data_IF_199036405985
#
_entry.id   IF_199036405985
#
_cell.length_a   1.000
_cell.length_b   1.000
_cell.length_c   1.000
_cell.angle_alpha   90.00
_cell.angle_beta   90.00
_cell.angle_gamma   90.00
#
_symmetry.space_group_name_H-M   'P 1'
#
loop_
_entity.id
_entity.type
_entity.pdbx_description
1 polymer ?
#
# COMPACT_ATOMS: atom_id res chain seq x y z
N UNK A 1 -22.37 11.60 0.68
CA UNK A 1 -21.38 11.42 1.29
C UNK A 1 -20.77 9.65 0.93
N UNK A 2 -21.71 8.76 0.54
CA UNK A 2 -20.90 7.62 -0.36
C UNK A 2 -20.44 8.05 -1.63
N UNK A 3 -20.36 9.36 -2.68
CA UNK A 3 -19.47 9.61 -3.69
C UNK A 3 -18.56 9.91 -3.26
N UNK A 4 -18.14 10.23 -2.05
CA UNK A 4 -16.49 10.64 -1.43
C UNK A 4 -16.30 9.41 -1.29
N UNK A 5 -16.39 8.39 -0.50
CA UNK A 5 -16.10 7.29 -0.09
C UNK A 5 -15.46 6.25 -1.42
N UNK A 6 -16.35 6.28 -2.48
CA UNK A 6 -15.98 5.48 -3.63
C UNK A 6 -15.07 6.25 -4.10
N UNK A 7 -14.44 7.59 -4.21
CA UNK A 7 -13.21 8.54 -4.65
C UNK A 7 -12.03 8.15 -3.93
N UNK A 8 -12.09 8.02 -2.43
CA UNK A 8 -10.73 7.50 -1.98
C UNK A 8 -10.60 6.33 -1.66
N UNK A 9 -11.73 5.47 -1.98
CA UNK A 9 -11.44 4.14 -2.25
C UNK A 9 -11.23 3.16 -3.64
N UNK A 10 -11.01 4.19 -4.74
CA UNK A 10 -11.23 3.59 -5.67
C UNK A 10 -9.49 3.41 -6.49
N UNK A 11 -8.59 3.86 -5.74
CA UNK A 11 -7.13 3.52 -5.61
C UNK A 11 -6.99 2.53 -5.52
N UNK A 12 -7.35 2.41 -4.05
CA UNK A 12 -7.20 0.80 -3.31
C UNK A 12 -7.64 -0.51 -4.31
N UNK A 13 -8.56 -0.23 -4.89
CA UNK A 13 -9.43 -1.57 -5.44
C UNK A 13 -8.91 -1.59 -7.02
N UNK A 14 -8.18 -0.47 -7.77
CA UNK A 14 -7.35 -0.26 -8.87
C UNK A 14 -5.80 -0.99 -8.44
N UNK A 15 -5.14 -1.11 -7.64
CA UNK A 15 -3.96 -1.86 -7.12
C UNK A 15 -4.49 -3.17 -6.69
N UNK A 16 -5.81 -3.60 -5.97
CA UNK A 16 -6.08 -4.91 -5.67
C UNK A 16 -6.65 -5.37 -6.85
N UNK A 17 -7.06 -5.32 -7.82
CA UNK A 17 -7.38 -5.59 -8.98
C UNK A 17 -6.08 -6.23 -9.96
N UNK A 18 -4.70 -5.14 -10.27
CA UNK A 18 -3.83 -5.34 -10.58
C UNK A 18 -3.28 -6.71 -10.21
N UNK A 19 -2.91 -6.58 -8.97
CA UNK A 19 -2.17 -7.83 -7.98
C UNK A 19 -2.93 -9.02 -8.41
N UNK A 20 -4.65 -9.00 -8.12
CA UNK A 20 -5.06 -10.22 -8.52
C UNK A 20 -4.70 -10.50 -10.02
N UNK A 21 -5.24 -9.83 -11.11
CA UNK A 21 -4.85 -10.25 -12.67
C UNK A 21 -3.43 -10.95 -12.97
N UNK A 22 -2.25 -10.10 -12.16
CA UNK A 22 -0.96 -10.68 -12.13
C UNK A 22 -0.65 -11.81 -11.55
N UNK A 23 -1.12 -12.32 -10.29
CA UNK A 23 -1.31 -13.63 -9.75
C UNK A 23 -2.15 -14.80 -10.80
N UNK A 24 -3.40 -14.48 -11.33
CA UNK A 24 -4.38 -15.16 -12.00
C UNK A 24 -3.27 -15.73 -13.35
N UNK A 25 -2.69 -14.71 -13.85
CA UNK A 25 -2.13 -14.73 -14.69
C UNK A 25 -0.53 -16.11 -14.94
N UNK A 26 -0.26 -15.95 -13.49
CA UNK A 26 0.48 -17.29 -12.79
C UNK A 26 2.29 -16.43 -13.31
N UNK A 27 2.48 -14.99 -13.08
CA UNK A 27 3.51 -14.58 -13.55
C UNK A 27 4.28 -14.24 -12.22
N UNK A 28 3.46 -14.58 -10.80
CA UNK A 28 4.54 -14.74 -10.12
C UNK A 28 3.99 -16.19 -9.29
N UNK A 29 5.26 -16.67 -8.89
CA UNK A 29 5.20 -18.17 -8.89
C UNK A 29 5.42 -18.20 -6.97
N UNK A 30 5.03 -18.68 -5.99
CA UNK A 30 4.73 -18.57 -4.52
C UNK A 30 6.06 -18.22 -3.86
N UNK A 31 7.16 -18.29 -4.57
CA UNK A 31 8.54 -17.88 -4.31
C UNK A 31 8.22 -16.32 -4.22
N UNK A 32 8.65 -15.86 -5.41
CA UNK A 32 8.32 -14.39 -6.20
C UNK A 32 7.12 -13.86 -4.83
N UNK A 33 5.68 -14.47 -4.84
CA UNK A 33 4.58 -13.64 -4.07
C UNK A 33 5.32 -12.94 -2.54
N UNK A 34 6.24 -14.47 -2.09
CA UNK A 34 6.70 -14.28 -0.15
C UNK A 34 8.33 -12.95 -1.07
N UNK A 35 8.65 -13.12 -1.42
CA UNK A 35 9.66 -12.22 -1.89
C UNK A 35 9.20 -10.74 -1.74
N UNK A 36 8.31 -10.68 -2.66
CA UNK A 36 7.12 -9.10 -2.82
C UNK A 36 6.87 -8.78 -1.24
N UNK A 37 6.25 -9.78 -0.70
CA UNK A 37 5.64 -9.72 0.73
C UNK A 37 6.98 -9.29 1.86
N UNK A 38 7.77 -9.66 2.25
CA UNK A 38 9.06 -9.96 2.26
C UNK A 38 9.32 -8.39 2.35
N UNK A 39 9.47 -7.57 0.83
CA UNK A 39 10.25 -6.22 0.49
C UNK A 39 9.11 -5.58 1.16
N UNK A 40 7.33 -5.55 1.05
CA UNK A 40 6.56 -4.97 1.72
C UNK A 40 6.92 -4.90 3.05
N UNK A 41 7.10 -5.99 3.66
CA UNK A 41 7.16 -6.01 5.34
C UNK A 41 8.26 -5.02 5.46
N UNK A 42 9.79 -6.01 5.48
CA UNK A 42 10.73 -5.08 5.86
C UNK A 42 11.58 -3.27 5.33
N UNK A 43 10.69 -2.95 4.28
CA UNK A 43 11.91 -2.28 3.45
C UNK A 43 10.28 -1.03 3.04
N UNK A 44 9.22 -1.42 2.59
CA UNK A 44 8.18 -0.49 2.23
C UNK A 44 7.26 -0.05 3.73
N UNK A 45 6.93 -0.92 4.36
CA UNK A 45 6.02 -0.42 5.75
C UNK A 45 6.99 0.96 6.76
N UNK A 46 8.03 -0.03 7.41
CA UNK A 46 8.88 0.92 7.98
C UNK A 46 9.69 2.41 7.04
N UNK A 47 9.45 2.73 5.54
CA UNK A 47 9.71 3.58 5.11
C UNK A 47 8.62 4.31 4.92
N UNK A 48 6.91 3.91 4.59
CA UNK A 48 5.83 4.36 5.22
C UNK A 48 5.62 5.08 6.34
N UNK A 49 6.23 4.67 7.60
CA UNK A 49 5.83 5.06 8.62
C UNK A 49 6.79 6.25 8.81
N UNK A 50 8.27 5.73 8.06
CA UNK A 50 8.96 7.31 8.45
C UNK A 50 8.51 8.45 7.75
N UNK A 51 7.79 8.28 6.62
CA UNK A 51 7.17 9.39 5.94
C UNK A 51 6.21 9.78 6.52
N UNK A 52 5.51 9.03 7.12
CA UNK A 52 4.16 9.64 7.31
C UNK A 52 4.75 10.52 9.00
N UNK A 53 6.13 10.11 9.90
CA UNK A 53 6.55 10.54 10.94
C UNK A 53 6.89 12.08 10.37
N UNK A 54 7.64 11.63 9.42
CA UNK A 54 8.56 12.71 9.31
C UNK A 54 7.11 13.94 8.53
N UNK A 55 6.56 13.43 7.62
CA UNK A 55 5.26 14.50 7.02
C UNK A 55 4.61 15.14 8.13
N UNK A 56 4.70 14.46 8.96
CA UNK A 56 4.01 15.30 10.09
C UNK A 56 4.53 16.72 10.82
N UNK A 57 3.44 17.77 10.48
CA UNK A 57 4.16 19.06 11.18
C UNK A 57 4.41 19.11 12.44
N UNK A 58 5.09 19.83 12.94
CA UNK A 58 5.67 20.11 14.18
C UNK A 58 4.55 20.78 15.10
N UNK A 59 3.86 21.36 14.40
CA UNK A 59 2.51 22.62 14.80
C UNK A 59 1.24 21.24 15.21
N UNK A 60 0.96 20.13 14.62
CA UNK A 60 0.24 18.97 14.85
C UNK A 60 0.21 18.42 16.24
N UNK A 61 1.79 18.23 16.15
CA UNK A 61 2.65 17.38 17.53
C UNK A 61 2.23 18.04 18.71
N UNK A 62 2.38 19.26 18.86
CA UNK A 62 2.26 19.91 20.03
C UNK A 62 0.67 21.02 20.30
N UNK A 63 -0.54 20.31 19.21
CA UNK A 63 -1.56 20.55 20.08
C UNK A 63 -2.22 19.29 20.07
#
# INVERSE_FOLDING_TARGET
>A
MLDSIFVVLSPIFFVLAIGYFAGRAKQFDSTQTSGLNELVLDYALPASLFVGTSSTSRDRLLQ
#
